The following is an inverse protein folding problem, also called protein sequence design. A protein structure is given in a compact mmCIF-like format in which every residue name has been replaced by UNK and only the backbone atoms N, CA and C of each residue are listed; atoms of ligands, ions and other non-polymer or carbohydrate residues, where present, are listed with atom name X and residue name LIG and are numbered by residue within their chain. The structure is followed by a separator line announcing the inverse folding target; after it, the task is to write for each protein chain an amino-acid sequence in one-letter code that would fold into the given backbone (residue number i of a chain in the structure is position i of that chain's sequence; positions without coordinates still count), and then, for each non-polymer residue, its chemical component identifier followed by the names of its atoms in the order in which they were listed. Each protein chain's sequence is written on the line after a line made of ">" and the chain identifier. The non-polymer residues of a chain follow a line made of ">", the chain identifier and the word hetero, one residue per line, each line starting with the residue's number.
data_IF_569557750081
#
_entry.id   IF_569557750081
#
_cell.length_a   1.000
_cell.length_b   1.000
_cell.length_c   1.000
_cell.angle_alpha   90.00
_cell.angle_beta   90.00
_cell.angle_gamma   90.00
#
_symmetry.space_group_name_H-M   'P 1'
#
loop_
_entity.id
_entity.type
_entity.pdbx_description
1 polymer ?
#
# COMPACT_ATOMS: atom_id res chain seq x y z
N UNK A 1 20.74 -13.61 -14.82
CA UNK A 1 20.06 -13.00 -16.32
C UNK A 1 18.63 -13.80 -17.37
N UNK A 2 19.51 -14.47 -18.24
CA UNK A 2 18.28 -15.56 -19.00
C UNK A 2 18.09 -16.32 -18.39
N UNK A 3 18.93 -17.51 -17.28
CA UNK A 3 18.09 -18.00 -16.28
C UNK A 3 17.28 -17.64 -15.23
N UNK A 4 17.37 -16.27 -14.78
CA UNK A 4 16.06 -15.80 -14.20
C UNK A 4 15.15 -15.53 -15.36
N UNK A 5 15.33 -15.02 -16.14
CA UNK A 5 13.91 -14.74 -17.12
C UNK A 5 13.40 -16.18 -17.47
N UNK A 6 14.15 -17.14 -17.87
CA UNK A 6 13.88 -18.23 -17.92
C UNK A 6 12.91 -19.39 -16.59
N UNK A 7 13.21 -18.55 -15.48
CA UNK A 7 12.43 -19.06 -14.11
C UNK A 7 11.46 -18.05 -13.98
N UNK A 8 11.35 -16.66 -13.90
CA UNK A 8 9.80 -15.56 -14.03
C UNK A 8 9.22 -16.35 -15.03
N UNK A 9 9.70 -16.13 -16.46
CA UNK A 9 8.64 -16.14 -17.49
C UNK A 9 8.16 -17.99 -17.49
N UNK A 10 8.96 -18.79 -16.86
CA UNK A 10 8.62 -20.25 -17.11
C UNK A 10 7.90 -21.03 -15.44
N UNK A 11 7.71 -19.98 -14.85
CA UNK A 11 6.75 -19.98 -14.09
C UNK A 11 5.27 -19.01 -14.24
N UNK A 12 5.70 -17.74 -14.68
CA UNK A 12 4.30 -17.24 -14.98
C UNK A 12 3.35 -17.97 -16.37
N UNK A 13 4.08 -18.29 -16.82
CA UNK A 13 3.46 -19.59 -17.93
C UNK A 13 2.61 -20.27 -17.34
N UNK A 14 2.58 -20.68 -16.01
CA UNK A 14 1.77 -21.87 -15.60
C UNK A 14 0.29 -20.87 -15.62
N UNK A 15 -0.63 -21.32 -16.49
CA UNK A 15 -2.06 -21.13 -16.63
C UNK A 15 -2.48 -20.00 -16.73
N UNK A 16 -3.21 -18.98 -17.51
CA UNK A 16 -3.76 -17.86 -17.31
C UNK A 16 -5.25 -18.12 -16.75
N UNK A 17 -5.89 -19.31 -16.18
CA UNK A 17 -6.34 -19.74 -15.14
C UNK A 17 -6.09 -19.65 -13.68
N UNK A 18 -4.85 -19.49 -13.99
CA UNK A 18 -3.95 -19.06 -12.77
C UNK A 18 -4.17 -17.57 -12.77
N UNK A 19 -3.78 -16.42 -13.05
CA UNK A 19 -3.80 -15.10 -13.07
C UNK A 19 -4.89 -14.95 -12.16
N UNK A 20 -6.39 -15.44 -12.65
CA UNK A 20 -7.34 -15.08 -11.97
C UNK A 20 -7.72 -15.45 -11.10
N UNK A 21 -7.30 -16.96 -10.56
CA UNK A 21 -7.37 -17.61 -9.58
C UNK A 21 -6.14 -16.73 -8.34
N UNK A 22 -5.01 -16.54 -8.82
CA UNK A 22 -4.14 -15.55 -7.98
C UNK A 22 -4.71 -14.25 -7.74
N UNK A 23 -5.11 -13.72 -8.25
CA UNK A 23 -5.99 -12.55 -8.09
C UNK A 23 -7.05 -12.55 -7.32
N UNK A 24 -8.24 -13.84 -7.40
CA UNK A 24 -9.15 -14.55 -5.83
C UNK A 24 -8.16 -14.70 -4.88
N UNK A 25 -7.30 -15.43 -4.90
CA UNK A 25 -6.94 -15.60 -3.53
C UNK A 25 -6.06 -14.75 -3.01
N UNK A 26 -5.30 -13.40 -3.83
CA UNK A 26 -5.01 -12.22 -3.27
C UNK A 26 -6.08 -11.51 -2.46
N UNK A 27 -7.41 -11.40 -2.79
CA UNK A 27 -8.27 -10.79 -2.53
C UNK A 27 -9.25 -11.43 -1.76
N UNK A 28 -9.32 -12.67 -1.62
CA UNK A 28 -9.47 -13.32 0.09
C UNK A 28 -8.35 -13.15 0.77
N UNK A 29 -6.96 -12.72 0.71
CA UNK A 29 -6.21 -13.40 1.10
C UNK A 29 -6.39 -11.32 1.95
N UNK A 30 -6.27 -10.17 1.23
CA UNK A 30 -6.80 -8.97 1.92
C UNK A 30 -8.31 -8.98 2.09
N UNK A 31 -8.85 -9.36 2.29
CA UNK A 31 -10.66 -9.71 3.00
C UNK A 31 -10.21 -10.41 4.51
N UNK A 32 -9.54 -11.91 4.41
CA UNK A 32 -8.60 -12.34 5.59
C UNK A 32 -7.91 -11.52 6.55
N UNK A 33 -7.14 -10.96 5.62
CA UNK A 33 -6.43 -9.82 6.44
C UNK A 33 -6.83 -8.87 6.96
N UNK A 34 -7.97 -7.87 6.11
CA UNK A 34 -8.73 -7.04 6.70
C UNK A 34 -9.29 -7.72 8.34
N UNK A 35 -10.02 -8.57 8.06
CA UNK A 35 -10.89 -9.08 9.64
C UNK A 35 -10.41 -9.60 10.37
N UNK A 36 -8.71 -10.13 10.17
CA UNK A 36 -7.91 -10.48 11.24
C UNK A 36 -6.89 -9.31 11.76
N UNK A 37 -7.06 -8.43 10.98
CA UNK A 37 -6.50 -6.86 11.10
C UNK A 37 -6.97 -6.27 12.40
N UNK A 38 -8.41 -6.35 12.03
CA UNK A 38 -9.31 -5.37 12.62
C UNK A 38 -9.52 -6.11 14.34
N UNK A 39 -9.48 -7.82 14.14
CA UNK A 39 -9.07 -8.50 15.58
C UNK A 39 -7.76 -8.31 15.93
N UNK A 40 -6.47 -7.84 15.49
CA UNK A 40 -5.14 -7.92 16.07
C UNK A 40 -5.45 -6.32 16.47
N UNK A 41 -5.87 -5.23 15.86
CA UNK A 41 -5.84 -4.04 16.24
C UNK A 41 -6.70 -3.82 17.62
N UNK A 42 -7.87 -4.59 17.05
CA UNK A 42 -8.51 -4.55 18.85
C UNK A 42 -7.83 -4.85 19.89
N UNK A 43 -7.30 -6.72 19.84
CA UNK A 43 -6.37 -6.68 20.89
C UNK A 43 -5.24 -6.15 21.10
N UNK A 44 -4.58 -5.63 20.33
CA UNK A 44 -3.08 -4.47 20.43
C UNK A 44 -3.87 -3.27 21.47
N UNK A 45 -5.22 -2.86 20.89
CA UNK A 45 -5.67 -1.96 21.72
C UNK A 45 -6.28 -2.19 22.78
N UNK A 46 -6.32 -3.34 22.89
CA UNK A 46 -6.76 -4.13 24.42
C UNK A 46 -5.16 -4.31 25.33
N UNK A 47 -4.51 -5.11 24.56
CA UNK A 47 -3.05 -5.03 25.31
C UNK A 47 -2.33 -3.52 25.80
N UNK A 48 -2.92 -2.27 25.15
CA UNK A 48 -2.22 -1.38 24.52
C UNK A 48 -2.88 -0.57 25.90
N UNK A 49 -4.41 -0.61 25.54
CA UNK A 49 -5.58 -0.44 26.63
C UNK A 49 -5.27 -0.69 28.48
N UNK A 50 -4.25 -1.81 28.79
CA UNK A 50 -3.92 -2.02 30.07
C UNK A 50 -2.56 -1.25 30.35
N UNK A 51 -1.66 -0.70 29.61
CA UNK A 51 -0.76 0.47 29.69
C UNK A 51 -2.15 2.11 29.62
N UNK A 52 -2.65 1.87 28.60
CA UNK A 52 -3.89 2.87 28.67
C UNK A 52 -4.72 3.36 29.93
N UNK A 53 -5.20 2.31 30.47
CA UNK A 53 -6.15 2.52 31.70
C UNK A 53 -5.02 2.67 32.93
N UNK A 54 -3.66 2.63 33.01
CA UNK A 54 -2.55 3.18 33.58
C UNK A 54 -2.30 5.04 33.72
N UNK A 55 -3.05 5.43 32.26
CA UNK A 55 -2.78 6.84 31.81
C UNK A 55 -3.66 7.12 31.63
N UNK A 56 -5.04 6.59 31.42
CA UNK A 56 -6.12 6.97 31.84
C UNK A 56 -6.38 7.47 33.16
N UNK A 57 -6.31 6.75 34.42
CA UNK A 57 -6.39 6.89 35.66
C UNK A 57 -5.19 8.37 35.60
N UNK A 58 -4.01 8.24 35.01
CA UNK A 58 -3.37 9.78 35.05
C UNK A 58 -4.01 11.00 34.59
N UNK A 59 -4.57 10.71 33.33
CA UNK A 59 -5.39 11.69 33.09
C UNK A 59 -6.94 12.42 33.08
N UNK A 60 -7.69 11.10 33.44
CA UNK A 60 -8.70 10.85 33.87
C UNK A 60 -8.67 12.41 35.35
N UNK A 61 -7.91 11.56 36.23
CA UNK A 61 -7.79 12.11 37.94
C UNK A 61 -6.93 13.64 37.53
N UNK A 62 -6.17 14.29 36.64
CA UNK A 62 -6.04 15.37 35.99
C UNK A 62 -7.27 16.42 35.27
N UNK A 63 -8.56 15.79 34.72
CA UNK A 63 -9.27 16.44 34.30
C UNK A 63 -10.68 16.84 34.96
N UNK A 64 -10.43 15.90 36.20
CA UNK A 64 -12.00 15.41 37.18
C UNK A 64 -11.02 16.60 38.64
N UNK A 65 -10.10 17.08 39.27
CA UNK A 65 -9.43 17.56 39.91
C UNK A 65 -8.94 18.81 39.29
N UNK A 66 -9.33 20.13 39.55
CA UNK A 66 -9.16 21.13 39.42
C UNK A 66 -9.31 21.76 41.25
N UNK A 67 -9.31 20.80 41.69
CA UNK A 67 -9.69 21.04 43.28
C UNK A 67 -8.31 20.13 44.45
N UNK A 68 -7.62 19.89 44.03
CA UNK A 68 -6.86 18.71 45.24
C UNK A 68 -5.65 19.21 44.82
N UNK A 69 -4.74 20.10 46.13
CA UNK A 69 -3.27 20.06 45.95
C UNK A 69 -2.57 18.57 46.47
N UNK A 70 -2.43 18.19 45.31
CA UNK A 70 -1.25 17.08 45.71
C UNK A 70 0.01 17.43 44.67
N UNK A 71 0.91 17.27 45.48
CA UNK A 71 2.34 18.10 45.47
C UNK A 71 3.38 17.41 45.04
N UNK A 72 2.53 16.01 44.32
CA UNK A 72 3.73 14.94 43.18
C UNK A 72 2.77 14.83 41.93
N UNK A 73 0.92 15.38 41.62
CA UNK A 73 0.45 14.88 40.73
C UNK A 73 0.56 16.42 40.19
N UNK A 74 0.68 17.39 40.59
CA UNK A 74 0.54 18.44 39.71
C UNK A 74 1.81 19.05 38.97
N UNK A 75 3.23 18.53 38.72
CA UNK A 75 3.89 18.40 37.85
C UNK A 75 4.10 17.84 36.63
N UNK A 76 3.32 16.53 36.94
CA UNK A 76 2.72 15.67 35.96
C UNK A 76 1.71 16.05 34.75
N UNK A 77 0.89 16.57 35.79
CA UNK A 77 -0.58 17.22 34.85
C UNK A 77 0.41 18.35 34.40
N UNK A 78 0.34 19.25 34.78
CA UNK A 78 1.05 20.49 33.78
C UNK A 78 1.36 19.81 32.59
N UNK A 79 2.61 19.02 32.94
CA UNK A 79 3.79 18.34 31.81
C UNK A 79 2.87 18.11 30.80
N UNK A 80 1.86 17.51 30.99
CA UNK A 80 0.84 16.58 29.91
C UNK A 80 -0.14 17.78 29.06
N UNK A 81 -0.45 18.77 29.90
CA UNK A 81 -1.35 19.82 29.63
C UNK A 81 -0.74 20.33 28.37
N UNK A 82 0.63 20.54 29.06
CA UNK A 82 2.05 21.11 27.96
C UNK A 82 2.52 20.21 26.58
N UNK A 83 2.32 19.32 26.98
CA UNK A 83 2.63 18.42 25.62
C UNK A 83 2.01 18.32 24.85
N UNK A 84 0.37 18.16 25.22
CA UNK A 84 -0.84 18.67 24.57
C UNK A 84 -1.12 19.76 23.73
N UNK A 85 -0.87 21.13 24.32
CA UNK A 85 -0.82 22.34 23.70
C UNK A 85 0.30 22.55 22.73
N UNK A 86 1.60 21.86 23.02
CA UNK A 86 2.79 21.67 22.16
C UNK A 86 2.78 21.06 20.85
N UNK A 87 1.82 20.38 21.17
CA UNK A 87 1.21 19.51 19.89
C UNK A 87 -0.21 19.89 19.11
N UNK A 88 -0.50 20.75 19.46
CA UNK A 88 -1.42 21.24 18.53
C UNK A 88 -1.18 22.50 17.95
N UNK A 89 0.48 23.52 18.54
CA UNK A 89 0.35 24.44 18.24
C UNK A 89 1.84 23.67 16.73
N UNK A 90 2.47 22.49 17.24
CA UNK A 90 3.18 21.76 15.80
C UNK A 90 2.51 21.09 14.74
N UNK A 91 1.04 20.83 15.24
CA UNK A 91 0.15 20.33 14.08
C UNK A 91 0.02 21.75 13.20
N UNK A 92 -0.52 23.16 14.10
CA UNK A 92 -1.15 24.46 13.34
C UNK A 92 0.19 24.81 12.62
N UNK A 93 1.62 24.35 12.68
CA UNK A 93 2.56 25.43 12.33
C UNK A 93 3.22 24.27 11.40
N UNK A 94 3.03 22.92 11.10
CA UNK A 94 3.27 22.01 10.56
C UNK A 94 2.09 21.98 9.20
N UNK A 95 1.02 22.19 9.58
CA UNK A 95 -0.03 22.13 8.66
C UNK A 95 -0.75 23.67 8.15
N UNK A 96 -0.16 25.12 8.61
CA UNK A 96 -0.48 25.75 8.12
C UNK A 96 -2.29 26.06 8.48
N UNK A 97 -2.59 25.33 9.93
CA UNK A 97 -4.20 25.61 10.26
C UNK A 97 -4.58 26.76 10.91
N UNK A 98 -5.59 27.15 10.89
CA UNK A 98 -6.44 27.62 11.89
C UNK A 98 -6.31 27.04 13.15
N UNK A 99 -6.36 27.84 14.26
CA UNK A 99 -6.15 27.99 15.80
C UNK A 99 -7.05 26.63 16.22
N UNK A 100 -8.63 26.56 15.32
CA UNK A 100 -9.69 25.56 15.56
C UNK A 100 -9.54 24.26 14.64
N UNK A 101 -8.77 24.41 13.56
CA UNK A 101 -8.25 23.23 12.80
C UNK A 101 -7.54 22.73 13.55
N UNK A 102 -6.41 23.16 13.97
CA UNK A 102 -5.30 22.49 14.87
C UNK A 102 -5.91 21.84 16.20
N UNK A 103 -7.06 22.27 16.76
CA UNK A 103 -7.53 21.74 17.64
C UNK A 103 -8.47 20.86 17.10
N UNK A 104 -8.69 20.63 16.35
CA UNK A 104 -9.48 19.53 15.73
C UNK A 104 -8.85 18.36 15.50
N UNK A 105 -7.52 18.69 14.82
CA UNK A 105 -6.76 17.16 14.63
C UNK A 105 -5.80 16.81 15.86
N UNK A 106 -5.79 17.95 17.14
CA UNK A 106 -5.09 17.91 18.04
C UNK A 106 -5.84 17.04 18.90
N UNK A 107 -7.65 16.56 19.16
CA UNK A 107 -7.85 16.21 19.47
C UNK A 107 -7.90 14.86 19.17
N UNK A 108 -7.52 13.88 17.48
CA UNK A 108 -7.76 13.03 16.87
C UNK A 108 -6.00 12.54 17.28
N UNK A 109 -5.00 13.46 17.60
CA UNK A 109 -3.73 12.88 18.16
C UNK A 109 -3.72 12.72 19.72
N UNK A 110 -4.60 13.15 20.44
CA UNK A 110 -5.03 12.46 21.30
C UNK A 110 -5.56 11.98 21.55
N UNK A 111 -6.63 11.53 21.39
CA UNK A 111 -7.47 10.20 21.41
C UNK A 111 -6.40 8.90 20.85
N UNK A 112 -5.77 9.02 19.76
CA UNK A 112 -4.68 7.76 19.21
C UNK A 112 -4.00 7.85 20.38
N UNK A 113 -2.92 9.07 20.49
CA UNK A 113 -2.66 8.44 21.87
C UNK A 113 -3.34 7.91 23.18
N UNK A 114 -3.90 8.15 23.82
CA UNK A 114 -5.12 8.05 24.97
C UNK A 114 -5.38 6.01 24.40
N UNK A 115 -5.57 5.87 22.95
CA UNK A 115 -5.08 4.18 22.49
C UNK A 115 -3.93 3.75 22.82
N UNK A 116 -2.83 4.41 23.41
CA UNK A 116 -1.54 4.13 23.59
C UNK A 116 -0.89 3.92 22.14
N UNK A 117 -0.77 4.47 21.02
CA UNK A 117 -0.14 4.16 19.90
C UNK A 117 0.63 5.48 20.16
N UNK A 118 2.10 5.39 19.06
CA UNK A 118 3.59 6.01 19.71
C UNK A 118 3.84 6.19 21.53
N UNK A 119 5.24 6.55 21.39
CA UNK A 119 5.85 6.25 22.84
C UNK A 119 5.54 7.93 22.94
N UNK A 120 4.84 8.67 22.69
CA UNK A 120 5.10 9.70 22.58
C UNK A 120 3.82 10.44 22.02
N UNK A 121 3.18 11.36 22.31
CA UNK A 121 2.43 12.51 21.82
C UNK A 121 3.08 13.41 20.65
N UNK A 122 4.25 13.18 20.42
CA UNK A 122 4.86 14.13 19.12
C UNK A 122 4.79 13.00 18.47
N UNK A 123 5.05 11.71 18.83
CA UNK A 123 5.12 10.62 17.48
C UNK A 123 4.24 10.30 17.25
N UNK A 124 2.91 10.21 17.74
CA UNK A 124 1.57 10.54 16.87
C UNK A 124 1.06 11.77 16.22
N UNK A 125 1.65 13.04 16.48
CA UNK A 125 1.37 14.30 15.54
C UNK A 125 2.60 13.99 14.26
N UNK A 126 3.55 13.31 14.53
CA UNK A 126 4.24 13.15 13.24
C UNK A 126 3.17 12.29 12.46
N UNK A 127 2.97 11.33 12.68
CA UNK A 127 1.50 10.24 12.07
C UNK A 127 0.72 10.88 11.46
N UNK A 128 0.25 11.77 12.21
CA UNK A 128 -1.28 12.36 11.69
C UNK A 128 -0.70 13.36 10.55
N UNK A 129 0.24 14.05 10.98
CA UNK A 129 0.77 14.94 9.96
C UNK A 129 0.74 14.74 8.53
N UNK A 130 1.32 13.47 8.57
CA UNK A 130 2.02 12.92 7.74
C UNK A 130 0.71 11.99 6.77
N UNK A 131 -0.18 11.48 7.49
CA UNK A 131 -1.09 10.92 7.34
C UNK A 131 -2.39 11.78 6.50
N UNK A 132 -2.31 13.47 7.11
CA UNK A 132 -3.01 14.31 6.78
C UNK A 132 -2.21 15.23 4.82
N UNK A 133 -1.11 15.29 4.87
CA UNK A 133 -0.26 15.31 4.08
C UNK A 133 -0.61 14.57 2.43
N UNK A 134 0.02 13.14 3.04
CA UNK A 134 -0.10 12.27 1.69
C UNK A 134 -1.09 11.77 1.55
N UNK A 135 -2.60 11.79 2.48
CA UNK A 135 -3.53 11.27 1.90
C UNK A 135 -4.90 11.91 2.18
N UNK A 136 -4.67 12.83 1.20
CA UNK A 136 -6.10 14.18 1.36
C UNK A 136 -7.08 13.76 1.24
N UNK A 137 -7.64 12.59 0.29
CA UNK A 137 -8.81 12.27 0.21
C UNK A 137 -9.34 11.05 1.02
N UNK A 138 -8.78 10.98 2.73
CA UNK A 138 -8.99 10.64 3.76
C UNK A 138 -10.24 11.57 4.72
N UNK A 139 -11.32 11.26 4.77
CA UNK A 139 -12.17 11.64 5.66
C UNK A 139 -11.74 12.39 7.07
N UNK A 140 -12.15 13.37 7.33
CA UNK A 140 -11.64 13.85 8.47
C UNK A 140 -12.12 13.08 9.88
N UNK A 141 -13.26 12.09 9.79
CA UNK A 141 -13.77 10.98 10.60
C UNK A 141 -12.82 10.00 10.85
N UNK A 142 -12.34 9.57 9.43
CA UNK A 142 -11.00 8.41 9.34
C UNK A 142 -9.72 8.51 9.98
N UNK A 143 -9.25 10.02 9.98
CA UNK A 143 -8.06 10.76 10.11
C UNK A 143 -7.27 9.56 11.36
N UNK A 144 -8.18 9.38 12.68
CA UNK A 144 -7.44 8.51 13.66
C UNK A 144 -7.46 7.19 13.21
N UNK A 145 -8.32 6.10 12.44
CA UNK A 145 -7.98 4.94 12.61
C UNK A 145 -6.93 4.60 11.16
N UNK A 146 -6.57 5.56 9.95
CA UNK A 146 -5.61 6.04 9.25
C UNK A 146 -4.61 6.00 9.54
N UNK A 147 -3.72 7.24 11.06
CA UNK A 147 -3.04 7.26 11.48
C UNK A 147 -2.72 6.46 12.32
N UNK A 148 -3.51 5.32 12.78
CA UNK A 148 -3.14 4.23 13.61
C UNK A 148 -3.04 3.01 12.46
N UNK A 149 -2.91 2.90 11.55
CA UNK A 149 -3.11 2.06 10.78
C UNK A 149 -1.79 2.15 9.91
N UNK A 150 -1.15 3.34 9.75
CA UNK A 150 0.09 3.72 9.02
C UNK A 150 1.05 3.56 9.98
N UNK A 151 0.66 4.03 11.34
CA UNK A 151 1.64 3.55 12.47
C UNK A 151 2.05 1.98 12.46
N UNK A 152 0.84 1.06 12.65
CA UNK A 152 1.43 -0.14 12.69
C UNK A 152 1.78 -1.20 11.71
N UNK A 153 1.41 -0.50 10.71
CA UNK A 153 1.92 -0.78 8.92
C UNK A 153 3.87 -0.52 9.20
N UNK A 154 3.62 1.03 8.85
CA UNK A 154 5.27 1.48 9.77
C UNK A 154 6.24 0.46 10.80
N UNK A 155 5.52 0.05 11.88
CA UNK A 155 6.29 -1.10 13.24
C UNK A 155 5.98 -2.75 12.53
N UNK A 156 5.42 -2.96 12.10
CA UNK A 156 5.15 -4.38 11.87
C UNK A 156 6.31 -4.45 10.76
N UNK A 157 6.39 -3.44 9.36
CA UNK A 157 7.43 -3.70 8.57
C UNK A 157 8.80 -2.98 8.77
N UNK A 158 8.83 -2.46 9.89
CA UNK A 158 10.27 -1.39 10.01
C UNK A 158 10.09 -0.51 9.01
N UNK A 159 9.17 -0.01 8.41
CA UNK A 159 9.34 1.04 7.37
C UNK A 159 9.05 2.52 8.17
N UNK A 160 9.66 3.89 7.34
CA UNK A 160 9.23 5.10 7.36
C UNK A 160 7.45 5.70 6.97
N UNK A 161 7.15 6.20 8.18
CA UNK A 161 5.71 6.71 8.07
C UNK A 161 5.47 7.33 7.13
N UNK A 162 6.65 8.17 6.24
CA UNK A 162 6.04 8.86 5.12
C UNK A 162 5.78 7.89 3.91
N UNK A 163 7.39 6.37 3.91
CA UNK A 163 6.89 6.03 2.96
C UNK A 163 5.27 5.49 2.79
N UNK A 164 5.10 5.11 4.36
CA UNK A 164 3.84 4.56 4.02
C UNK A 164 2.67 5.23 3.83
N UNK A 165 2.38 6.24 3.68
CA UNK A 165 1.33 7.23 4.14
C UNK A 165 1.36 7.91 2.38
N UNK A 166 2.37 7.79 2.09
CA UNK A 166 3.22 8.24 0.46
C UNK A 166 2.49 7.12 -0.43
N UNK A 167 2.56 5.86 -0.09
CA UNK A 167 2.09 4.37 -0.77
C UNK A 167 0.73 4.63 -0.56
N UNK A 168 0.27 4.62 0.46
CA UNK A 168 -1.66 4.25 1.10
C UNK A 168 -2.22 5.91 -0.27
N UNK A 169 -1.63 6.81 -0.05
CA UNK A 169 -1.97 8.18 -0.45
C UNK A 169 -2.44 7.75 -1.95
N UNK A 170 -1.21 7.72 -2.93
CA UNK A 170 -1.25 6.92 -3.70
C UNK A 170 -2.21 5.87 -4.54
N UNK A 171 -2.30 4.88 -3.59
CA UNK A 171 -3.01 3.87 -4.23
C UNK A 171 -4.70 4.62 -3.70
N UNK A 172 -5.40 5.39 -2.90
CA UNK A 172 -6.49 6.11 -3.02
C UNK A 172 -6.69 7.14 -4.05
N UNK A 173 -5.55 8.04 -4.33
CA UNK A 173 -5.63 9.18 -5.73
C UNK A 173 -6.17 8.11 -6.70
N UNK A 174 -4.78 7.25 -7.04
CA UNK A 174 -4.86 6.51 -8.41
C UNK A 174 -6.19 5.43 -8.83
N UNK A 175 -6.38 4.79 -7.59
CA UNK A 175 -7.26 3.74 -7.73
C UNK A 175 -9.11 3.84 -7.24
N UNK A 176 -8.87 5.48 -6.45
CA UNK A 176 -10.06 5.74 -5.73
C UNK A 176 -10.78 4.86 -4.72
N UNK A 177 -9.53 3.99 -3.82
CA UNK A 177 -10.29 3.09 -2.82
C UNK A 177 -9.96 4.24 -1.69
N UNK A 178 -10.64 3.45 -0.85
CA UNK A 178 -10.61 3.86 0.89
C UNK A 178 -9.06 3.59 1.43
N UNK A 179 -9.16 4.53 2.06
CA UNK A 179 -8.14 4.28 3.60
C UNK A 179 -7.81 3.28 3.55
N UNK A 180 -8.73 3.04 4.36
CA UNK A 180 -8.97 1.11 5.13
C UNK A 180 -8.47 -0.06 3.87
N UNK A 181 -9.05 0.21 2.69
CA UNK A 181 -9.10 -0.62 1.64
C UNK A 181 -7.35 -0.34 1.25
N UNK A 182 -6.64 0.63 1.16
CA UNK A 182 -5.05 0.86 1.06
C UNK A 182 -4.30 0.14 2.26
N UNK A 183 -4.84 0.25 2.97
CA UNK A 183 -3.67 -0.27 4.28
C UNK A 183 -4.39 -2.09 4.62
N UNK A 184 -5.51 -2.52 3.75
CA UNK A 184 -5.34 -4.23 3.69
C UNK A 184 -4.62 -4.20 3.07
N UNK A 185 -4.87 -3.91 1.89
CA UNK A 185 -3.61 -3.89 0.70
C UNK A 185 -2.37 -4.30 0.68
N UNK A 186 -1.66 -3.13 1.84
CA UNK A 186 -0.49 -3.33 2.26
C UNK A 186 -0.37 -4.57 3.12
N UNK A 187 -0.98 -4.16 4.18
CA UNK A 187 -1.04 -5.64 5.41
C UNK A 187 -1.25 -7.11 4.35
N UNK A 188 -2.24 -7.60 3.38
CA UNK A 188 -1.78 -8.56 2.57
C UNK A 188 -0.76 -8.19 1.73
N UNK A 189 -0.30 -7.77 1.30
CA UNK A 189 0.82 -7.68 0.15
C UNK A 189 1.95 -8.15 1.01
N UNK A 190 2.38 -7.20 2.60
CA UNK A 190 3.25 -7.79 3.77
C UNK A 190 3.34 -8.95 4.20
N UNK A 191 2.40 -9.37 3.81
CA UNK A 191 2.35 -11.09 4.59
C UNK A 191 2.39 -12.06 3.43
N UNK A 192 2.09 -11.93 2.19
CA UNK A 192 2.75 -12.32 1.02
C UNK A 192 4.65 -12.29 0.95
N UNK A 193 5.30 -11.14 1.64
CA UNK A 193 6.49 -11.44 1.79
C UNK A 193 6.88 -10.34 1.21
N UNK A 194 6.30 -9.42 0.39
CA UNK A 194 6.55 -7.87 -0.98
C UNK A 194 7.43 -7.34 0.21
N UNK A 195 7.43 -6.98 0.98
CA UNK A 195 8.76 -6.25 2.51
C UNK A 195 10.33 -7.06 1.93
N UNK A 196 10.28 -8.06 1.34
CA UNK A 196 11.77 -8.51 1.69
C UNK A 196 12.76 -7.73 1.35
N UNK A 197 12.54 -6.42 0.16
CA UNK A 197 13.49 -5.50 0.24
C UNK A 197 13.34 -4.52 0.47
N UNK A 198 12.02 -4.26 1.43
CA UNK A 198 12.16 -3.33 2.28
C UNK A 198 12.06 -1.51 1.90
N UNK A 199 10.69 -1.98 0.59
CA UNK A 199 10.53 -0.96 -0.84
C UNK A 199 9.47 -1.22 -0.94
N UNK A 200 8.17 -1.91 -0.41
CA UNK A 200 7.00 -2.32 -0.75
C UNK A 200 6.72 -0.81 -0.87
N UNK A 201 6.52 -0.15 0.16
CA UNK A 201 5.81 1.42 0.20
C UNK A 201 6.26 2.24 -0.60
N UNK A 202 7.19 2.58 -0.94
CA UNK A 202 8.17 3.17 -1.82
C UNK A 202 7.67 2.98 -3.38
N UNK A 203 7.73 1.93 -3.98
CA UNK A 203 7.53 1.17 -4.82
C UNK A 203 6.08 1.32 -5.08
N UNK A 204 5.27 1.09 -4.07
CA UNK A 204 4.20 1.75 -4.54
C UNK A 204 3.32 2.91 -4.46
N UNK A 205 3.97 3.72 -4.08
CA UNK A 205 4.07 5.16 -4.22
C UNK A 205 4.32 5.50 -5.10
N UNK A 206 5.68 4.92 -6.08
CA UNK A 206 5.85 5.29 -7.78
C UNK A 206 5.46 4.55 -8.50
N UNK A 207 4.74 3.38 -8.67
CA UNK A 207 4.46 2.71 -9.69
C UNK A 207 3.03 2.54 -9.55
N UNK A 208 2.05 2.94 -8.54
CA UNK A 208 0.56 2.87 -8.66
C UNK A 208 -0.12 4.10 -10.02
N UNK A 209 0.28 4.89 -9.89
CA UNK A 209 0.27 6.25 -11.34
C UNK A 209 -0.12 4.78 -12.45
N UNK A 210 1.50 4.37 -12.56
CA UNK A 210 1.23 3.48 -13.82
C UNK A 210 0.51 2.18 -13.76
N UNK A 211 0.41 1.32 -12.91
CA UNK A 211 -0.32 0.07 -12.90
C UNK A 211 -1.86 1.19 -13.71
N UNK A 212 -2.40 2.15 -12.74
CA UNK A 212 -3.83 2.53 -13.13
C UNK A 212 -3.43 3.14 -14.54
N UNK A 213 -2.83 3.66 -14.86
CA UNK A 213 -2.53 4.06 -16.28
C UNK A 213 -2.36 3.08 -17.56
N UNK A 214 -2.10 2.04 -17.16
CA UNK A 214 -2.08 0.92 -17.70
C UNK A 214 -3.63 0.08 -18.02
N UNK A 215 -4.23 0.38 -17.01
CA UNK A 215 -5.55 -0.36 -16.77
C UNK A 215 -5.99 -1.07 -15.54
N UNK A 216 -5.07 -1.56 -14.96
CA UNK A 216 -5.09 -2.19 -13.85
C UNK A 216 -5.53 -2.07 -12.33
N UNK A 217 -6.48 -2.65 -12.05
CA UNK A 217 -7.07 -2.39 -10.33
C UNK A 217 -5.55 -2.94 -9.29
N UNK A 218 -5.72 -2.03 -7.97
CA UNK A 218 -4.90 -1.95 -6.94
C UNK A 218 -4.55 -3.83 -6.81
N UNK A 219 -5.40 -4.30 -6.66
CA UNK A 219 -5.83 -5.88 -6.52
C UNK A 219 -4.65 -6.57 -7.48
N UNK A 220 -4.69 -6.24 -8.84
CA UNK A 220 -3.82 -6.76 -9.94
C UNK A 220 -2.68 -6.43 -10.01
N UNK A 221 -2.69 -4.86 -9.40
CA UNK A 221 -1.05 -4.61 -9.25
C UNK A 221 0.06 -5.40 -7.72
N UNK A 222 -1.04 -5.43 -7.21
CA UNK A 222 -0.34 -6.26 -5.73
C UNK A 222 -0.48 -7.84 -6.21
N UNK A 223 -1.46 -8.27 -6.82
CA UNK A 223 -1.11 -9.69 -7.58
C UNK A 223 -0.29 -10.03 -8.51
N UNK A 224 0.29 -8.85 -9.29
CA UNK A 224 1.60 -8.87 -10.46
C UNK A 224 2.97 -9.15 -9.56
N UNK A 225 2.92 -7.98 -8.17
CA UNK A 225 3.57 -8.29 -7.36
C UNK A 225 4.13 -9.41 -6.43
N UNK A 226 2.63 -10.00 -6.28
CA UNK A 226 2.82 -11.38 -5.26
C UNK A 226 3.47 -12.55 -5.84
N UNK A 227 3.15 -12.76 -7.41
CA UNK A 227 3.15 -13.48 -8.46
C UNK A 227 5.21 -13.36 -8.79
N UNK A 228 5.49 -12.25 -9.09
CA UNK A 228 7.08 -11.62 -9.62
C UNK A 228 7.98 -12.43 -8.43
N UNK A 229 7.76 -12.24 -7.12
CA UNK A 229 8.36 -12.15 -6.06
C UNK A 229 8.20 -13.95 -5.71
N UNK A 230 7.13 -14.28 -5.95
CA UNK A 230 7.17 -16.01 -5.50
C UNK A 230 8.11 -16.52 -7.10
N UNK A 231 8.12 -15.65 -7.86
CA UNK A 231 9.00 -16.42 -8.82
C UNK A 231 10.50 -16.14 -8.95
N UNK A 232 10.96 -15.53 -8.14
CA UNK A 232 12.36 -15.49 -7.62
C UNK A 232 12.89 -14.32 -8.00
N UNK A 233 12.03 -12.94 -8.38
CA UNK A 233 12.51 -11.55 -8.35
C UNK A 233 13.30 -11.12 -7.55
N UNK A 234 14.27 -10.40 -7.51
CA UNK A 234 15.23 -10.01 -6.21
C UNK A 234 14.73 -8.62 -5.87
N UNK A 235 13.70 -8.20 -6.18
CA UNK A 235 13.47 -6.62 -5.85
C UNK A 235 11.96 -6.60 -6.68
N UNK A 236 11.44 -5.39 -5.96
CA UNK A 236 9.90 -5.08 -6.41
C UNK A 236 10.31 -4.00 -7.82
N UNK A 237 11.48 -3.13 -7.68
CA UNK A 237 11.67 -2.78 -8.33
C UNK A 237 11.41 -3.00 -10.10
N UNK A 238 12.17 -4.49 -10.19
CA UNK A 238 12.24 -5.27 -11.14
C UNK A 238 11.02 -5.72 -11.90
N UNK A 239 10.03 -5.71 -11.27
CA UNK A 239 8.79 -6.56 -11.31
C UNK A 239 8.16 -5.34 -11.78
N UNK A 240 7.83 -3.76 -11.37
CA UNK A 240 7.07 -3.15 -11.60
C UNK A 240 7.86 -2.15 -13.08
N UNK A 241 9.00 -2.54 -13.35
CA UNK A 241 9.52 -1.98 -14.66
C UNK A 241 9.53 -2.77 -15.92
N UNK A 242 9.08 -4.05 -15.62
CA UNK A 242 8.91 -4.68 -16.99
C UNK A 242 7.47 -4.69 -16.98
N UNK A 243 6.07 -4.14 -15.93
CA UNK A 243 5.03 -4.14 -16.23
C UNK A 243 4.95 -2.87 -17.32
N UNK A 244 6.20 -1.37 -16.80
CA UNK A 244 5.82 -0.37 -17.07
C UNK A 244 6.69 -0.26 -19.16
N UNK A 245 7.78 -0.96 -18.89
CA UNK A 245 8.57 -1.66 -20.21
C UNK A 245 7.70 -1.86 -21.01
N UNK A 246 6.47 -2.81 -20.91
CA UNK A 246 5.75 -3.71 -21.59
C UNK A 246 4.91 -3.06 -22.20
N UNK A 247 4.32 -2.47 -21.38
CA UNK A 247 3.50 -0.87 -21.44
C UNK A 247 3.85 -0.17 -22.64
N UNK A 248 5.15 0.62 -23.15
CA UNK A 248 6.02 0.88 -23.53
C UNK A 248 6.12 0.33 -24.48
N UNK A 249 6.36 -1.12 -24.73
CA UNK A 249 6.75 -1.93 -25.98
C UNK A 249 5.72 -2.03 -26.68
N UNK A 250 4.05 -2.34 -25.72
CA UNK A 250 3.09 -2.71 -27.14
C UNK A 250 2.19 -1.48 -27.56
N UNK A 251 2.57 -0.64 -26.88
CA UNK A 251 2.81 0.75 -27.47
C UNK A 251 3.20 1.33 -28.82
N UNK A 252 4.30 1.30 -28.23
CA UNK A 252 5.33 1.36 -29.65
C UNK A 252 5.06 0.61 -30.91
N UNK A 253 5.08 -0.67 -30.61
CA UNK A 253 4.91 -2.07 -31.48
C UNK A 253 6.11 -1.98 -32.75
N UNK A 254 7.35 -1.73 -31.96
CA UNK A 254 8.44 -2.16 -33.10
C UNK A 254 8.22 -3.47 -33.52
N UNK A 255 8.90 -3.74 -34.85
CA UNK A 255 9.01 -4.95 -35.42
C UNK A 255 9.41 -6.23 -35.11
N UNK A 256 9.57 -6.31 -33.50
CA UNK A 256 10.05 -7.15 -32.94
C UNK A 256 9.16 -7.76 -32.31
N UNK A 257 8.05 -6.58 -31.44
CA UNK A 257 7.32 -6.64 -30.90
C UNK A 257 5.82 -7.02 -32.08
N UNK A 258 5.73 -6.33 -33.28
CA UNK A 258 4.86 -6.88 -34.21
C UNK A 258 4.83 -8.20 -34.66
N UNK A 259 6.43 -8.48 -34.66
CA UNK A 259 6.92 -9.85 -35.51
C UNK A 259 6.60 -11.20 -34.39
N UNK A 260 6.44 -10.82 -32.91
CA UNK A 260 6.27 -11.61 -31.77
C UNK A 260 4.57 -11.93 -31.56
N UNK A 261 3.70 -10.42 -32.15
CA UNK A 261 2.29 -10.93 -31.87
C UNK A 261 1.83 -11.72 -33.06
N UNK A 262 2.21 -12.05 -34.55
CA UNK A 262 2.35 -12.40 -35.29
C UNK A 262 2.56 -14.04 -35.14
N UNK A 263 3.03 -14.38 -33.82
CA UNK A 263 3.56 -16.08 -33.79
C UNK A 263 2.61 -16.28 -31.95
N UNK A 264 1.79 -14.88 -31.92
CA UNK A 264 0.93 -15.02 -31.18
C UNK A 264 -0.26 -15.91 -31.33
N UNK A 265 -1.74 -16.37 -30.49
CA UNK A 265 -3.03 -16.59 -31.31
C UNK A 265 -3.96 -15.47 -31.37
N UNK A 266 -4.38 -16.12 -33.13
CA UNK A 266 -5.73 -14.82 -33.13
C UNK A 266 -6.14 -13.79 -32.20
N UNK A 267 -6.61 -14.64 -30.85
CA UNK A 267 -7.23 -13.95 -29.99
C UNK A 267 -6.36 -12.78 -29.56
N UNK A 268 -5.60 -13.09 -28.75
CA UNK A 268 -4.14 -11.94 -28.52
C UNK A 268 -3.97 -11.12 -29.12
N UNK A 269 -3.78 -11.42 -30.55
CA UNK A 269 -3.47 -10.01 -31.43
C UNK A 269 -4.89 -9.29 -31.65
N UNK A 270 -6.02 -9.66 -31.86
CA UNK A 270 -7.25 -9.03 -31.55
C UNK A 270 -7.28 -8.34 -30.44
N UNK A 271 -6.87 -8.50 -29.54
CA UNK A 271 -6.63 -8.02 -28.04
C UNK A 271 -5.92 -6.71 -28.92
N UNK A 272 -4.38 -6.91 -28.88
CA UNK A 272 -3.58 -5.96 -29.10
C UNK A 272 -3.80 -4.95 -30.27
N UNK A 273 -5.12 -5.38 -31.44
CA UNK A 273 -5.40 -4.54 -32.31
C UNK A 273 -6.35 -3.97 -31.84
N UNK A 274 -6.98 -4.14 -30.93
CA UNK A 274 -8.28 -3.23 -29.93
C UNK A 274 -7.72 -1.85 -29.42
N UNK A 275 -6.31 -2.86 -28.88
CA UNK A 275 -5.59 -1.67 -27.28
C UNK A 275 -5.03 -0.36 -28.73
N UNK A 276 -4.26 -0.40 -29.86
CA UNK A 276 -4.12 0.10 -30.85
C UNK A 276 -4.91 1.05 -31.75
N UNK A 277 -6.17 0.69 -31.57
CA UNK A 277 -7.23 1.30 -32.09
C UNK A 277 -8.01 2.11 -30.80
N UNK A 278 -7.04 2.46 -29.39
CA UNK A 278 -7.98 2.85 -28.55
C UNK A 278 -8.90 2.20 -27.87
N UNK A 279 -9.30 1.00 -27.89
CA UNK A 279 -10.52 0.06 -27.49
C UNK A 279 -10.20 -0.83 -26.45
N UNK A 280 -9.00 -1.02 -26.53
CA UNK A 280 -8.31 -1.93 -24.75
C UNK A 280 -7.24 -0.70 -23.84
N UNK A 281 -7.33 -1.89 -22.93
CA UNK A 281 -6.05 -1.22 -21.89
C UNK A 281 -4.54 -1.77 -22.19
N UNK A 282 -3.72 -1.72 -21.64
CA UNK A 282 -2.64 -2.05 -21.68
C UNK A 282 -2.74 -3.19 -21.06
N UNK A 283 -3.19 -3.50 -19.90
CA UNK A 283 -3.74 -4.28 -18.81
C UNK A 283 -4.39 -5.72 -19.66
N UNK A 284 -5.14 -5.29 -20.52
CA UNK A 284 -5.86 -6.22 -21.27
C UNK A 284 -4.71 -6.78 -22.34
N UNK A 285 -4.13 -5.93 -22.97
CA UNK A 285 -2.92 -7.28 -23.72
C UNK A 285 -1.81 -7.68 -22.65
N UNK A 286 -1.26 -7.35 -22.24
CA UNK A 286 -0.49 -8.11 -20.54
C UNK A 286 -1.38 -9.33 -20.54
N UNK A 287 -2.46 -9.13 -19.86
CA UNK A 287 -3.46 -10.62 -19.41
C UNK A 287 -3.34 -11.64 -20.86
N UNK A 288 -4.01 -11.04 -22.32
CA UNK A 288 -4.12 -12.00 -23.08
C UNK A 288 -2.69 -12.44 -23.09
N UNK A 289 -1.30 -11.46 -23.58
CA UNK A 289 -0.32 -12.49 -24.05
C UNK A 289 0.11 -13.28 -22.74
N UNK A 290 0.12 -12.92 -21.55
CA UNK A 290 0.81 -13.91 -20.35
C UNK A 290 -0.25 -15.28 -20.43
N UNK A 291 -1.94 -15.20 -20.64
CA UNK A 291 -2.65 -16.55 -21.00
C UNK A 291 -1.71 -17.14 -22.41
N UNK A 292 -1.67 -16.67 -23.58
CA UNK A 292 -1.03 -17.28 -25.15
C UNK A 292 0.17 -18.05 -24.60
N UNK A 293 1.15 -17.07 -23.92
CA UNK A 293 2.70 -17.41 -23.29
C UNK A 293 2.31 -19.15 -22.80
N UNK A 294 1.61 -19.01 -21.78
CA UNK A 294 1.37 -20.09 -20.53
C UNK A 294 0.98 -21.50 -21.35
N UNK A 295 -0.40 -20.83 -22.54
CA UNK A 295 -0.94 -22.38 -23.29
C UNK A 295 0.25 -22.54 -24.67
N UNK A 296 1.44 -21.83 -24.63
CA UNK A 296 2.46 -22.77 -25.29
C UNK A 296 3.21 -24.05 -24.60
N UNK A 297 2.79 -25.10 -25.36
CA UNK A 297 3.62 -26.39 -25.43
C UNK A 297 5.06 -25.77 -25.49
N UNK A 298 5.70 -25.47 -26.68
CA UNK A 298 7.42 -25.33 -26.57
C UNK A 298 7.77 -23.79 -25.73
N UNK A 299 7.63 -23.65 -24.48
CA UNK A 299 8.61 -23.01 -23.60
C UNK A 299 9.94 -22.67 -23.75
N UNK A 300 10.64 -22.79 -24.87
CA UNK A 300 12.05 -22.15 -25.16
C UNK A 300 10.90 -20.79 -26.01
N UNK A 301 10.31 -21.23 -26.83
CA UNK A 301 9.53 -20.43 -27.95
C UNK A 301 8.64 -19.37 -26.93
N UNK A 302 7.89 -19.68 -25.90
CA UNK A 302 7.29 -19.07 -25.08
C UNK A 302 7.92 -17.96 -24.49
N UNK A 303 9.40 -17.78 -24.09
CA UNK A 303 10.17 -17.27 -23.56
C UNK A 303 10.89 -16.70 -24.57
N UNK A 304 11.10 -16.66 -25.74
CA UNK A 304 11.69 -15.72 -27.14
C UNK A 304 10.76 -15.30 -27.00
N UNK A 305 9.29 -15.20 -27.13
CA UNK A 305 8.05 -14.13 -27.65
C UNK A 305 8.15 -13.50 -26.23
N UNK A 306 8.16 -13.87 -24.96
CA UNK A 306 7.84 -13.16 -23.62
C UNK A 306 9.06 -11.81 -23.33
N UNK A 307 9.90 -12.01 -23.86
CA UNK A 307 11.23 -11.18 -23.98
C UNK A 307 11.04 -10.51 -24.92
N UNK A 308 10.63 -10.68 -26.47
CA UNK A 308 10.61 -9.75 -27.26
C UNK A 308 9.54 -8.59 -27.01
N UNK A 309 8.06 -9.12 -25.99
CA UNK A 309 7.11 -8.16 -25.91
C UNK A 309 7.12 -7.55 -24.82
N UNK A 310 8.13 -7.96 -23.47
CA UNK A 310 8.07 -7.36 -22.14
C UNK A 310 9.45 -6.78 -21.89
N UNK A 311 10.68 -7.74 -22.53
CA UNK A 311 11.93 -6.56 -22.45
C UNK A 311 12.46 -7.24 -22.13
N UNK A 312 13.76 -6.68 -21.39
CA UNK A 312 14.66 -7.02 -20.42
C UNK A 312 14.94 -6.68 -19.56
#
# INVERSE_FOLDING_TARGET
>A
MLAEMFQLFGTIGIKADGAYKDLKQFEDRVQKTANGMHDKFQKAGESISHVGNKMKDVGTNMTAGVSLPLAGIGAAAVKVASDFDTSQRNIQSSLGLTEKGAENLGKIAKETWKDGFGQSIEEVDQSLIKVYQNMKEVPHEELEEATKSAMTLGKTFDSDINEVTRGAGQLMTNFGISSKEAFDLFAAGGQEGLNYSNEMFDNVAEYAPLYKQAGFSANEMFTIMANGTRDGSYNLDYINDLVKEFGIRVQDGSKGVSDAFAEMSPQTQKVWDNFNKGKGTSADVFNAVLGDLGKMDDKVKANQLGVAVFGR
#
